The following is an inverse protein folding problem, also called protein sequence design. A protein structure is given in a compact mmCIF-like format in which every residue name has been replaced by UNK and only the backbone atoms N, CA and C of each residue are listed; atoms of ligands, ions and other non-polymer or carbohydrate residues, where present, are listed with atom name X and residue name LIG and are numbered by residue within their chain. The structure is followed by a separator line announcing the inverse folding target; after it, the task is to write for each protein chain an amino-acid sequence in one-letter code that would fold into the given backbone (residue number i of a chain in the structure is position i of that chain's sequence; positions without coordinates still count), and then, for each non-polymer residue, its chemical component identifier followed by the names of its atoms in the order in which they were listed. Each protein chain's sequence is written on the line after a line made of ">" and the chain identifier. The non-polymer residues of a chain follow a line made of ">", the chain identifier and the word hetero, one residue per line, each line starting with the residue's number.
data_IF_759090021995
#
_entry.id   IF_759090021995
#
_cell.length_a   1.000
_cell.length_b   1.000
_cell.length_c   1.000
_cell.angle_alpha   90.00
_cell.angle_beta   90.00
_cell.angle_gamma   90.00
#
_symmetry.space_group_name_H-M   'P 1'
#
loop_
_entity.id
_entity.type
_entity.pdbx_description
1 polymer ?
#
# COMPACT_ATOMS: atom_id res chain seq x y z
N UNK A 1 -14.53 -26.64 6.10
CA UNK A 1 -12.73 -27.33 5.55
C UNK A 1 -12.47 -25.83 5.17
N UNK A 2 -11.16 -25.21 5.22
CA UNK A 2 -10.50 -24.29 4.86
C UNK A 2 -10.57 -23.18 6.02
N UNK A 3 -10.08 -23.02 7.15
CA UNK A 3 -9.10 -21.60 7.92
C UNK A 3 -8.15 -21.55 7.26
N UNK A 4 -8.39 -20.67 6.03
CA UNK A 4 -7.44 -20.68 5.07
C UNK A 4 -6.42 -19.21 6.39
N UNK A 5 -5.67 -19.67 6.91
CA UNK A 5 -4.36 -19.16 7.40
C UNK A 5 -4.09 -17.72 6.81
N UNK A 6 -4.87 -16.70 6.24
CA UNK A 6 -4.16 -15.65 5.38
C UNK A 6 -3.38 -15.17 6.33
N UNK A 7 -2.05 -14.97 6.11
CA UNK A 7 -0.94 -13.84 6.55
C UNK A 7 -1.07 -12.87 6.76
N UNK A 8 -1.90 -12.44 7.88
CA UNK A 8 -2.12 -11.02 8.05
C UNK A 8 -0.81 -10.56 8.12
N UNK A 9 -0.26 -9.37 7.54
CA UNK A 9 0.67 -8.84 7.86
C UNK A 9 0.45 -7.48 8.84
N UNK A 10 1.25 -7.49 10.18
CA UNK A 10 1.04 -6.82 11.36
C UNK A 10 0.85 -5.36 10.70
N UNK A 11 1.54 -4.79 9.72
CA UNK A 11 1.46 -3.57 8.82
C UNK A 11 0.18 -3.08 7.96
N UNK A 12 -0.67 -4.46 8.10
CA UNK A 12 -1.75 -4.43 6.91
C UNK A 12 -2.71 -3.02 7.08
N UNK A 13 -3.17 -3.10 8.28
CA UNK A 13 -4.01 -2.05 8.56
C UNK A 13 -3.67 -0.80 8.42
N UNK A 14 -2.34 -0.66 9.39
CA UNK A 14 -1.19 0.74 9.36
C UNK A 14 -1.76 1.38 7.30
N UNK A 15 -1.23 0.61 6.72
CA UNK A 15 -1.75 0.29 5.48
C UNK A 15 -2.45 1.31 5.17
N UNK A 16 -3.71 0.63 5.03
CA UNK A 16 -4.92 0.73 4.59
C UNK A 16 -5.24 2.45 5.52
N UNK A 17 -4.90 2.27 6.81
CA UNK A 17 -5.81 3.45 7.45
C UNK A 17 -4.83 4.79 6.81
N UNK A 18 -3.42 4.70 6.58
CA UNK A 18 -2.59 5.78 5.53
C UNK A 18 -3.02 6.06 4.75
N UNK A 19 -3.39 5.12 3.47
CA UNK A 19 -4.07 5.50 2.54
C UNK A 19 -5.31 6.25 1.99
N UNK A 20 -6.26 5.57 3.68
CA UNK A 20 -7.50 6.24 3.78
C UNK A 20 -7.12 7.88 4.17
N UNK A 21 -6.13 8.08 5.55
CA UNK A 21 -5.79 9.41 5.49
C UNK A 21 -5.50 10.96 4.44
N UNK A 22 -4.66 9.84 3.45
CA UNK A 22 -3.91 10.59 2.24
C UNK A 22 -4.77 10.56 1.07
N UNK A 23 -6.58 10.54 1.22
CA UNK A 23 -7.45 10.09 0.11
C UNK A 23 -6.87 9.24 -1.09
N UNK A 24 -6.09 8.19 -1.01
CA UNK A 24 -5.86 7.32 -1.72
C UNK A 24 -5.37 8.38 -3.23
N UNK A 25 -4.30 9.19 -2.21
CA UNK A 25 -3.05 10.50 -3.60
C UNK A 25 -1.99 9.75 -3.47
N UNK A 26 -1.98 9.10 -2.42
CA UNK A 26 -0.18 8.30 -2.27
C UNK A 26 -0.18 7.27 -2.68
N UNK A 27 0.82 6.85 -3.75
CA UNK A 27 1.32 5.23 -3.87
C UNK A 27 1.74 4.86 -3.14
N UNK A 28 2.22 3.17 -3.64
CA UNK A 28 3.20 2.58 -2.56
C UNK A 28 4.75 2.90 -2.34
N UNK A 29 4.93 4.10 -3.31
CA UNK A 29 6.37 5.01 -3.14
C UNK A 29 6.04 5.85 -2.02
N UNK A 30 4.91 6.26 -1.90
CA UNK A 30 4.99 7.19 -1.04
C UNK A 30 4.77 6.79 0.35
N UNK A 31 3.88 5.89 0.59
CA UNK A 31 3.10 5.26 1.72
C UNK A 31 4.61 4.28 2.10
N UNK A 32 5.83 3.78 1.24
CA UNK A 32 6.42 3.31 1.77
C UNK A 32 7.64 4.28 2.33
N UNK A 33 7.84 5.62 1.83
CA UNK A 33 8.20 6.09 2.58
C UNK A 33 7.65 7.25 3.69
N UNK A 34 6.10 7.17 3.64
CA UNK A 34 5.97 7.35 4.98
C UNK A 34 6.20 6.50 6.22
N UNK A 35 6.10 5.01 5.74
CA UNK A 35 6.24 3.94 7.11
C UNK A 35 7.61 4.54 7.45
N UNK A 36 8.75 4.56 6.13
CA UNK A 36 9.89 4.56 7.07
C UNK A 36 10.60 5.85 8.00
N UNK A 37 9.59 6.80 7.47
CA UNK A 37 9.55 8.36 8.16
C UNK A 37 8.88 8.02 9.90
N UNK A 38 7.47 8.22 9.68
CA UNK A 38 6.26 8.38 10.70
C UNK A 38 6.44 6.87 11.73
N UNK A 39 6.94 5.56 11.22
CA UNK A 39 6.31 4.56 12.11
C UNK A 39 7.97 3.68 12.17
N UNK A 40 8.98 4.56 11.60
CA UNK A 40 10.68 3.28 11.46
C UNK A 40 10.32 2.05 10.84
N UNK A 41 9.42 1.84 10.05
CA UNK A 41 9.09 0.28 9.63
C UNK A 41 9.75 0.63 7.74
N UNK A 42 10.22 -0.57 7.66
CA UNK A 42 11.16 -0.75 6.40
C UNK A 42 10.11 -1.96 6.04
N UNK A 43 9.89 -1.55 5.59
CA UNK A 43 8.61 -2.57 4.43
C UNK A 43 9.17 -2.58 2.76
N UNK A 44 9.38 -3.83 1.76
CA UNK A 44 9.50 -3.42 0.28
C UNK A 44 8.43 -3.22 -0.05
N UNK A 45 8.64 -2.48 -1.18
CA UNK A 45 7.45 -1.97 -2.15
C UNK A 45 6.63 -3.02 -2.81
N UNK A 46 7.11 -4.04 -2.82
CA UNK A 46 6.47 -4.95 -3.56
C UNK A 46 4.81 -5.35 -2.52
N UNK A 47 5.54 -5.25 -0.93
CA UNK A 47 4.55 -5.77 0.05
C UNK A 47 3.32 -4.67 0.56
N UNK A 48 3.93 -3.94 0.24
CA UNK A 48 3.10 -2.34 0.18
C UNK A 48 2.04 -2.78 -0.73
N UNK A 49 2.57 -2.72 -2.45
CA UNK A 49 1.90 -2.82 -3.30
C UNK A 49 1.01 -4.01 -3.54
N UNK A 50 1.35 -5.26 -3.57
CA UNK A 50 0.23 -6.53 -2.87
C UNK A 50 -0.68 -6.27 -1.65
N UNK A 51 -0.61 -5.57 -0.79
CA UNK A 51 -1.33 -5.14 0.55
C UNK A 51 -2.24 -4.04 -0.26
N UNK A 52 -1.96 -3.04 -1.04
CA UNK A 52 -2.82 -2.16 -1.78
C UNK A 52 -3.79 -2.84 -2.87
N UNK A 53 -3.27 -3.54 -3.32
CA UNK A 53 -4.19 -4.64 -4.57
C UNK A 53 -4.94 -5.22 -4.21
N UNK A 54 -4.78 -5.52 -2.54
CA UNK A 54 -5.79 -6.97 -1.92
C UNK A 54 -6.87 -5.99 -1.52
N UNK A 55 -6.60 -4.76 -1.15
CA UNK A 55 -7.73 -3.90 -0.27
C UNK A 55 -8.20 -2.97 -1.51
N UNK A 56 -7.63 -3.26 -2.84
CA UNK A 56 -8.19 -1.98 -3.55
C UNK A 56 -8.16 -1.21 -3.50
N UNK A 57 -7.43 -0.60 -2.55
CA UNK A 57 -6.98 1.05 -2.28
C UNK A 57 -5.65 1.57 -3.30
N UNK A 58 -5.11 0.60 -3.70
CA UNK A 58 -4.56 1.04 -5.25
C UNK A 58 -4.72 2.69 -5.43
N UNK A 59 -3.63 3.55 -5.58
CA UNK A 59 -3.97 5.34 -6.09
C UNK A 59 -3.96 4.89 -7.71
N UNK A 60 -4.40 5.70 -7.99
CA UNK A 60 -5.14 5.71 -9.45
C UNK A 60 -3.96 6.48 -10.35
N UNK A 61 -2.41 5.30 -10.35
CA UNK A 61 -1.21 6.38 -11.23
C UNK A 61 -2.01 7.08 -12.52
N UNK A 62 -1.51 8.34 -12.77
CA UNK A 62 -2.07 8.60 -13.96
C UNK A 62 -1.42 8.13 -14.91
N UNK A 63 -1.94 7.10 -15.97
CA UNK A 63 -0.84 6.44 -17.18
C UNK A 63 0.12 7.46 -17.58
N UNK A 64 0.89 6.84 -17.77
CA UNK A 64 2.11 7.02 -18.25
C UNK A 64 1.64 8.01 -19.72
N UNK A 65 1.84 9.21 -20.15
CA UNK A 65 1.80 10.01 -21.49
C UNK A 65 2.40 9.17 -22.19
N UNK A 66 1.71 8.27 -23.50
CA UNK A 66 1.86 8.15 -24.74
C UNK A 66 2.34 9.42 -26.07
N UNK A 67 3.45 9.47 -26.07
CA UNK A 67 3.75 10.59 -26.54
C UNK A 67 3.53 10.03 -28.58
N UNK A 68 2.53 10.65 -29.29
CA UNK A 68 1.98 9.72 -30.59
C UNK A 68 2.66 10.80 -31.51
#
# INVERSE_FOLDING_TARGET
>A
MNIGITYRNPHEDLIIELCKKYKYRCGHRNIKKLLKRDHKIELHRNTVQKIMQKHNVQCRVKPKRKWK
#
